data_IF_220752766420
#
_entry.id   IF_220752766420
#
_cell.length_a   1.000
_cell.length_b   1.000
_cell.length_c   1.000
_cell.angle_alpha   90.00
_cell.angle_beta   90.00
_cell.angle_gamma   90.00
#
_symmetry.space_group_name_H-M   'P 1'
#
loop_
_entity.id
_entity.type
_entity.pdbx_description
1 polymer ?
#
# COMPACT_ATOMS: atom_id res chain seq x y z
N UNK A 1 -15.35 20.98 -6.91
CA UNK A 1 -15.10 20.47 -4.91
C UNK A 1 -14.07 20.35 -4.95
N UNK A 2 -13.71 21.09 -3.81
CA UNK A 2 -12.23 20.79 -3.18
C UNK A 2 -11.95 19.46 -2.94
N UNK A 3 -11.08 18.63 -3.38
CA UNK A 3 -10.82 17.23 -2.78
C UNK A 3 -10.08 17.52 -1.40
N UNK A 4 -10.55 17.03 -0.56
CA UNK A 4 -9.81 16.99 0.84
C UNK A 4 -9.09 15.97 1.05
N UNK A 5 -7.92 16.35 0.62
CA UNK A 5 -6.45 15.83 1.20
C UNK A 5 -6.52 14.97 2.79
N UNK A 6 -6.64 13.82 2.73
CA UNK A 6 -6.15 13.39 4.42
C UNK A 6 -4.92 12.46 4.19
N UNK A 7 -3.85 12.64 5.02
CA UNK A 7 -2.68 12.36 5.14
C UNK A 7 -2.50 12.09 6.45
N UNK A 8 -2.34 10.65 6.68
CA UNK A 8 -2.23 9.97 8.25
C UNK A 8 -0.67 9.45 8.60
N UNK A 9 0.41 9.65 9.58
CA UNK A 9 1.51 9.33 9.93
C UNK A 9 1.09 8.28 11.07
N UNK A 10 1.89 6.94 11.04
CA UNK A 10 1.42 5.73 12.04
C UNK A 10 3.51 5.29 11.48
N UNK A 11 3.88 5.41 13.44
CA UNK A 11 5.18 5.24 13.71
C UNK A 11 5.37 3.78 14.16
N UNK A 12 5.96 2.83 13.56
CA UNK A 12 6.24 1.76 14.23
C UNK A 12 6.74 1.34 15.99
N UNK A 13 7.06 2.53 16.02
CA UNK A 13 7.59 2.33 17.63
C UNK A 13 6.10 2.17 18.57
N UNK A 14 5.08 3.17 17.89
CA UNK A 14 3.66 2.44 18.24
C UNK A 14 3.32 1.15 18.83
N UNK A 15 3.18 0.66 19.99
CA UNK A 15 2.71 -0.66 20.01
C UNK A 15 1.35 -1.07 19.71
N UNK A 16 0.24 0.09 19.14
CA UNK A 16 -1.17 0.12 18.62
C UNK A 16 -0.81 0.62 17.06
N UNK A 17 0.26 0.72 16.28
CA UNK A 17 0.60 1.18 14.98
C UNK A 17 -0.56 0.18 14.16
N UNK A 18 0.12 -1.04 14.38
CA UNK A 18 -1.27 -1.68 13.38
C UNK A 18 -2.53 -1.51 13.32
N UNK A 19 -3.26 -1.36 14.87
CA UNK A 19 -4.76 -0.77 14.92
C UNK A 19 -5.05 0.10 14.42
N UNK A 20 -4.22 1.20 14.19
CA UNK A 20 -4.56 2.61 13.99
C UNK A 20 -4.81 2.13 12.92
N UNK A 21 -4.02 1.43 12.23
CA UNK A 21 -3.62 1.86 10.34
C UNK A 21 -4.55 0.74 9.72
N UNK A 22 -5.26 -0.53 10.69
CA UNK A 22 -6.06 -1.35 10.11
C UNK A 22 -7.43 -0.77 10.51
N UNK A 23 -7.86 0.69 10.95
CA UNK A 23 -8.93 1.27 11.11
C UNK A 23 -9.01 2.09 10.35
N UNK A 24 -7.82 2.96 10.24
CA UNK A 24 -7.20 4.37 9.09
C UNK A 24 -7.34 3.67 7.81
N UNK A 25 -7.50 2.79 7.12
CA UNK A 25 -7.73 1.68 5.74
C UNK A 25 -8.54 1.84 5.33
N UNK A 26 -9.48 1.07 6.38
CA UNK A 26 -11.45 0.49 6.42
C UNK A 26 -11.53 2.44 6.01
N UNK A 27 -11.44 3.06 7.00
CA UNK A 27 -12.47 4.93 6.76
C UNK A 27 -12.13 4.94 5.74
N UNK A 28 -10.81 5.17 5.27
CA UNK A 28 -10.37 5.94 4.41
C UNK A 28 -10.54 5.40 2.70
N UNK A 29 -10.87 3.64 2.17
CA UNK A 29 -11.42 3.16 1.88
C UNK A 29 -12.87 3.10 1.53
N UNK A 30 -13.88 3.37 2.50
CA UNK A 30 -14.74 3.62 2.75
C UNK A 30 -15.51 5.24 2.11
N UNK A 31 -14.36 6.04 2.07
CA UNK A 31 -14.53 7.83 1.88
C UNK A 31 -14.27 7.94 0.50
N UNK A 32 -13.54 6.85 -0.01
CA UNK A 32 -13.41 7.20 -1.87
C UNK A 32 -14.36 7.31 -2.70
N UNK A 33 -15.04 7.98 -3.14
CA UNK A 33 -16.04 7.80 -4.68
C UNK A 33 -15.68 7.61 -5.52
N UNK A 34 -15.47 6.49 -5.35
CA UNK A 34 -15.63 5.32 -7.11
C UNK A 34 -16.29 4.20 -6.39
N UNK A 35 -16.74 3.96 -7.38
CA UNK A 35 -17.83 2.29 -7.49
C UNK A 35 -16.52 1.54 -8.24
N UNK A 36 -16.49 0.09 -7.30
CA UNK A 36 -15.40 -0.69 -7.70
C UNK A 36 -15.72 -1.56 -7.28
N UNK A 37 -15.65 -2.90 -7.42
CA UNK A 37 -15.74 -4.17 -7.27
C UNK A 37 -14.23 -5.20 -7.23
N UNK A 38 -12.90 -4.57 -7.61
CA UNK A 38 -11.76 -5.31 -7.36
C UNK A 38 -11.30 -4.29 -6.72
N UNK A 39 -10.31 -4.78 -6.17
CA UNK A 39 -8.88 -4.70 -5.47
C UNK A 39 -7.88 -4.60 -6.43
N UNK A 40 -6.50 -3.76 -6.58
CA UNK A 40 -5.37 -3.79 -7.33
C UNK A 40 -4.49 -3.43 -6.49
N UNK A 41 -3.77 -3.64 -5.78
CA UNK A 41 -2.25 -3.71 -4.90
C UNK A 41 -1.28 -3.55 -6.14
N UNK A 42 -0.01 -2.06 -6.15
CA UNK A 42 0.82 -1.77 -6.83
C UNK A 42 2.14 -1.74 -5.71
N UNK A 43 3.12 -2.57 -6.18
CA UNK A 43 4.10 -2.60 -5.11
C UNK A 43 4.74 -2.15 -6.04
N UNK A 44 5.65 -0.53 -5.61
CA UNK A 44 6.80 0.61 -6.21
C UNK A 44 7.61 0.32 -5.77
N UNK A 45 8.95 0.09 -6.73
CA UNK A 45 10.45 -0.37 -5.96
C UNK A 45 11.35 -1.89 -6.55
N UNK A 46 11.96 -2.04 -6.01
CA UNK A 46 12.56 -2.76 -6.20
C UNK A 46 13.86 -3.76 -5.04
N UNK A 47 13.90 -4.86 -5.76
CA UNK A 47 14.56 -5.88 -4.93
C UNK A 47 15.92 -5.95 -4.96
N UNK A 48 16.55 -4.28 -5.43
CA UNK A 48 18.15 -4.29 -5.63
C UNK A 48 18.32 -2.84 -4.66
N UNK A 49 18.12 -2.33 -4.19
CA UNK A 49 18.01 -1.35 -3.02
C UNK A 49 17.17 -1.60 -1.80
N UNK A 50 17.46 -2.01 -0.49
CA UNK A 50 17.57 -2.64 0.39
C UNK A 50 16.29 -1.63 1.35
N UNK A 51 15.99 -0.34 1.07
CA UNK A 51 15.21 0.93 1.39
C UNK A 51 14.15 1.15 0.38
N UNK A 52 14.42 0.80 -1.13
CA UNK A 52 13.42 0.94 -2.24
C UNK A 52 12.52 -0.04 -2.17
N UNK A 53 12.69 -1.94 -1.65
CA UNK A 53 12.28 -3.02 -1.57
C UNK A 53 10.97 -3.03 -0.40
N UNK A 54 10.47 -1.97 0.07
CA UNK A 54 8.88 -2.08 0.46
C UNK A 54 7.69 -2.34 -0.28
N UNK A 55 7.78 -1.89 -1.33
CA UNK A 55 6.25 -2.07 -2.19
C UNK A 55 6.50 -3.52 -2.75
N UNK A 56 7.80 -3.89 -3.21
CA UNK A 56 7.66 -5.42 -3.55
C UNK A 56 7.60 -6.46 -2.31
N UNK A 57 8.35 -6.26 -1.16
CA UNK A 57 7.70 -6.58 -0.18
C UNK A 57 6.16 -6.99 0.45
N UNK A 58 5.68 -5.87 0.11
CA UNK A 58 4.28 -5.87 0.76
C UNK A 58 3.63 -6.90 -0.47
N UNK A 59 4.10 -6.65 -1.39
CA UNK A 59 3.46 -7.14 -2.54
C UNK A 59 3.53 -8.76 -3.32
N UNK A 60 5.32 -8.93 -2.16
CA UNK A 60 5.24 -10.57 -2.44
C UNK A 60 4.60 -11.19 -1.34
N UNK A 61 4.49 -10.43 0.39
CA UNK A 61 3.43 -10.97 1.65
C UNK A 61 2.11 -11.59 0.21
N UNK A 62 1.72 -10.22 0.09
CA UNK A 62 0.42 -10.46 -0.13
C UNK A 62 -0.06 -11.49 -1.54
N UNK A 63 0.82 -11.62 -2.15
CA UNK A 63 0.59 -12.54 -3.34
C UNK A 63 0.33 -14.14 -2.67
N UNK A 64 1.09 -14.25 -1.37
CA UNK A 64 0.75 -15.90 -0.57
C UNK A 64 -0.53 -16.06 -0.11
N UNK A 65 -1.02 -14.82 -0.24
CA UNK A 65 -2.56 -14.51 0.34
C UNK A 65 -3.90 -15.01 -0.73
N UNK A 66 -3.94 -16.59 -1.26
CA UNK A 66 -5.39 -16.98 -2.12
C UNK A 66 -6.47 -17.31 -1.66
N UNK A 67 -7.03 -16.71 -0.50
CA UNK A 67 -8.41 -16.60 -0.22
C UNK A 67 -8.98 -15.56 -0.34
N UNK A 68 -8.41 -14.30 -0.77
CA UNK A 68 -9.00 -12.79 -1.12
C UNK A 68 -9.03 -12.94 -2.91
N UNK A 69 -10.11 -12.20 -3.21
CA UNK A 69 -10.44 -11.79 -4.65
C UNK A 69 -9.55 -10.38 -5.14
N UNK A 70 -8.27 -10.41 -5.73
CA UNK A 70 -7.61 -9.12 -5.84
C UNK A 70 -6.02 -9.25 -6.50
N UNK A 71 -5.83 -8.20 -7.33
CA UNK A 71 -4.63 -7.95 -7.91
C UNK A 71 -3.22 -7.81 -7.01
N UNK A 72 -1.81 -8.02 -7.45
CA UNK A 72 -1.00 -7.95 -6.91
C UNK A 72 0.12 -7.79 -7.80
N UNK A 73 0.23 -6.53 -8.38
CA UNK A 73 1.38 -5.99 -9.06
C UNK A 73 2.68 -5.56 -8.52
N UNK A 74 3.67 -5.99 -8.78
CA UNK A 74 5.27 -5.58 -8.06
C UNK A 74 5.29 -6.46 -7.01
N UNK A 75 6.17 -7.45 -6.71
CA UNK A 75 6.61 -8.57 -5.71
C UNK A 75 8.19 -8.24 -6.03
N UNK A 76 9.07 -9.03 -5.03
CA UNK A 76 10.17 -9.50 -5.10
C UNK A 76 10.63 -10.12 -6.15
N UNK A 77 10.06 -10.81 -6.63
CA UNK A 77 10.14 -11.92 -8.14
C UNK A 77 9.61 -10.99 -9.00
N UNK A 78 8.78 -10.02 -9.13
CA UNK A 78 8.09 -9.61 -10.40
C UNK A 78 8.02 -7.89 -10.04
N UNK A 79 9.47 -7.38 -10.10
CA UNK A 79 9.34 -5.77 -9.30
C UNK A 79 8.47 -4.77 -10.39
N UNK A 80 7.71 -3.79 -10.02
CA UNK A 80 7.13 -2.59 -10.54
C UNK A 80 7.95 -1.42 -10.28
N UNK A 81 8.59 -1.05 -11.20
CA UNK A 81 10.00 0.08 -10.95
C UNK A 81 9.94 1.40 -12.29
N UNK A 82 10.36 2.15 -12.16
CA UNK A 82 10.43 3.37 -13.20
C UNK A 82 10.08 3.12 -14.81
N UNK A 83 10.74 1.66 -15.08
CA UNK A 83 10.81 1.10 -16.56
C UNK A 83 9.60 0.29 -16.74
N UNK A 84 8.81 -0.12 -15.76
CA UNK A 84 7.71 -1.02 -16.55
C UNK A 84 6.39 -0.42 -15.64
N UNK A 85 6.17 0.46 -14.81
CA UNK A 85 5.15 1.06 -14.31
C UNK A 85 3.89 1.52 -15.24
N UNK A 86 4.35 2.45 -16.04
CA UNK A 86 3.49 2.50 -17.41
C UNK A 86 2.65 1.16 -17.90
N UNK A 87 3.63 0.60 -18.17
CA UNK A 87 2.54 -0.72 -18.96
C UNK A 87 1.95 -1.46 -17.81
N UNK A 88 2.47 -1.73 -16.58
CA UNK A 88 1.87 -2.11 -15.89
C UNK A 88 0.48 -1.73 -15.31
N UNK A 89 0.31 0.08 -15.38
CA UNK A 89 -0.61 0.62 -15.44
C UNK A 89 -2.11 0.42 -16.03
N UNK A 90 -1.35 -0.13 -17.75
CA UNK A 90 -2.43 -0.05 -18.88
C UNK A 90 -3.39 -1.64 -18.43
N UNK A 91 -2.57 -2.24 -17.62
CA UNK A 91 -3.12 -3.51 -17.50
C UNK A 91 -4.11 -3.69 -16.48
N UNK A 92 -4.90 -2.38 -15.40
CA UNK A 92 -4.96 -2.27 -14.86
C UNK A 92 -6.70 -1.62 -15.27
N UNK A 93 -7.97 -2.41 -15.62
CA UNK A 93 -9.36 -1.90 -15.29
C UNK A 93 -9.61 -0.85 -14.30
N UNK A 94 -8.52 0.39 -14.26
CA UNK A 94 -9.08 1.64 -13.47
C UNK A 94 -10.92 2.30 -12.89
N UNK A 95 -11.34 1.44 -13.69
CA UNK A 95 -12.74 1.93 -14.03
C UNK A 95 -13.67 1.66 -12.49
N UNK A 96 -13.52 -0.07 -12.48
CA UNK A 96 -14.11 -1.11 -11.57
C UNK A 96 -13.22 -1.43 -10.69
N UNK A 97 -11.22 -1.01 -10.64
CA UNK A 97 -10.16 -1.09 -9.62
C UNK A 97 -10.01 -0.36 -8.51
N UNK A 98 -10.34 -0.40 -7.02
CA UNK A 98 -9.68 0.10 -6.56
C UNK A 98 -8.24 -0.03 -6.16
N UNK A 99 -7.37 0.91 -6.80
CA UNK A 99 -5.46 0.76 -7.00
C UNK A 99 -5.55 1.22 -5.21
N UNK A 100 -4.34 0.54 -4.58
CA UNK A 100 -4.05 0.94 -3.67
C UNK A 100 -2.09 0.89 -4.17
N UNK A 101 -1.53 1.83 -3.88
CA UNK A 101 -0.41 2.18 -4.14
C UNK A 101 0.74 1.62 -2.88
N UNK A 102 1.75 1.78 -3.49
CA UNK A 102 2.69 1.01 -2.10
C UNK A 102 4.09 1.30 -2.47
N UNK A 103 4.90 2.17 -1.72
CA UNK A 103 6.26 2.98 -2.13
C UNK A 103 6.90 3.20 -1.07
N UNK A 104 8.19 3.56 -1.17
CA UNK A 104 9.17 3.66 -0.30
C UNK A 104 9.58 5.46 -1.09
N UNK A 105 9.46 5.74 0.47
CA UNK A 105 10.01 7.35 0.49
C UNK A 105 10.85 7.78 1.74
N UNK A 106 11.89 9.15 1.31
CA UNK A 106 12.71 9.48 2.21
C UNK A 106 11.85 11.03 2.80
N UNK A 107 11.99 10.75 3.95
CA UNK A 107 11.52 11.80 4.91
C UNK A 107 12.64 12.72 5.84
N UNK A 108 12.03 13.58 6.88
CA UNK A 108 12.52 13.97 8.22
C UNK A 108 13.38 12.93 8.97
N UNK A 109 14.19 13.00 9.77
CA UNK A 109 14.85 12.21 10.43
C UNK A 109 13.85 11.12 11.49
N UNK A 110 13.00 12.42 11.99
CA UNK A 110 12.15 12.43 12.94
C UNK A 110 10.40 11.01 12.82
N UNK A 111 10.93 10.92 11.36
CA UNK A 111 9.76 10.04 10.12
C UNK A 111 10.25 8.81 9.98
N UNK A 112 11.84 8.60 10.31
CA UNK A 112 12.13 7.17 9.74
C UNK A 112 11.28 6.20 10.61
N UNK A 113 10.92 5.33 9.88
CA UNK A 113 9.75 3.79 10.69
C UNK A 113 8.48 4.56 10.70
N UNK A 114 8.09 5.55 9.72
CA UNK A 114 6.60 5.69 9.94
C UNK A 114 6.27 4.93 8.31
N UNK A 115 5.03 4.82 8.74
CA UNK A 115 4.24 4.54 7.64
C UNK A 115 2.72 5.78 6.96
N UNK A 116 3.02 5.92 5.94
CA UNK A 116 2.08 6.86 5.39
C UNK A 116 0.83 6.55 5.03
N UNK A 117 -0.74 6.42 5.31
CA UNK A 117 -1.50 6.48 4.60
C UNK A 117 -2.07 7.23 3.92
N UNK A 118 -2.04 7.85 2.48
CA UNK A 118 -3.45 9.10 2.05
C UNK A 118 -4.08 8.24 1.14
N UNK A 119 -5.02 9.32 1.14
CA UNK A 119 -6.43 9.20 0.15
C UNK A 119 -5.90 9.69 -1.56
N UNK A 120 -4.88 10.43 -1.15
CA UNK A 120 -4.02 11.02 -2.88
C UNK A 120 -3.01 10.04 -3.75
N UNK A 121 -2.91 9.80 -4.80
CA UNK A 121 -2.47 8.92 -5.96
C UNK A 121 -0.29 9.26 -5.39
N UNK A 122 0.21 7.90 -5.33
CA UNK A 122 2.07 9.02 -5.08
C UNK A 122 2.27 8.79 -7.03
N UNK A 123 3.31 9.88 -6.85
CA UNK A 123 4.29 10.41 -8.11
C UNK A 123 5.30 9.75 -7.65
N UNK A 124 5.35 8.29 -8.13
CA UNK A 124 7.20 7.91 -8.05
C UNK A 124 7.99 8.51 -8.97
N UNK A 125 9.39 8.35 -8.29
CA UNK A 125 10.47 9.29 -8.95
C UNK A 125 10.73 10.62 -9.41
N UNK A 126 9.43 11.50 -8.47
CA UNK A 126 10.20 12.86 -7.69
C UNK A 126 11.26 13.10 -7.20
N UNK A 127 11.96 12.51 -6.73
CA UNK A 127 12.66 12.73 -6.34
C UNK A 127 14.54 12.20 -6.69
N UNK A 128 13.98 12.01 -8.37
CA UNK A 128 14.82 11.25 -8.87
C UNK A 128 14.96 11.88 -10.40
N UNK A 129 13.66 12.99 -10.80
CA UNK A 129 13.24 13.55 -11.87
C UNK A 129 13.11 12.95 -12.75
N UNK A 130 12.50 11.99 -12.36
CA UNK A 130 11.65 11.41 -13.81
C UNK A 130 10.02 11.51 -13.46
N UNK A 131 9.36 11.91 -14.65
CA UNK A 131 8.02 12.17 -14.83
C UNK A 131 7.21 10.83 -15.02
N UNK A 132 6.97 10.43 -14.23
CA UNK A 132 5.91 8.99 -13.94
C UNK A 132 4.27 9.08 -13.66
N UNK A 133 3.58 8.29 -14.10
CA UNK A 133 2.18 8.82 -13.97
C UNK A 133 1.55 8.53 -12.37
N UNK A 134 0.76 9.02 -11.82
CA UNK A 134 -0.03 8.71 -10.57
C UNK A 134 -0.30 7.68 -10.18
N UNK A 135 -0.51 7.13 -9.68
CA UNK A 135 -0.44 5.93 -9.00
C UNK A 135 -1.14 5.82 -7.88
N UNK A 136 -2.50 4.57 -8.04
CA UNK A 136 -3.52 5.06 -6.73
C UNK A 136 -4.93 5.45 -6.59
N UNK A 137 -5.66 5.09 -6.15
CA UNK A 137 -6.71 5.74 -5.19
C UNK A 137 -6.29 6.26 -3.78
N UNK A 138 -5.89 5.20 -3.46
CA UNK A 138 -4.94 5.37 -2.10
C UNK A 138 -3.78 4.68 -2.32
N UNK A 139 -3.09 5.48 -0.94
CA UNK A 139 -1.36 5.35 -0.97
C UNK A 139 -1.31 5.10 0.50
N UNK A 140 0.18 3.40 0.25
CA UNK A 140 1.10 3.42 1.89
C UNK A 140 1.97 4.38 1.25
N UNK A 141 2.89 4.47 1.96
CA UNK A 141 4.45 5.04 1.87
C UNK A 141 5.19 4.84 3.30
N UNK A 142 6.21 4.00 2.92
CA UNK A 142 7.39 4.34 4.13
C UNK A 142 8.47 5.05 4.20
N UNK A 143 8.53 5.88 5.27
CA UNK A 143 9.51 6.59 5.08
C UNK A 143 10.63 5.59 5.93
N UNK A 144 11.61 5.37 4.70
CA UNK A 144 12.81 4.56 5.27
C UNK A 144 14.42 4.68 5.36
N UNK A 145 14.32 6.11 4.92
CA UNK A 145 15.66 6.91 4.88
C UNK A 145 15.65 8.43 5.38
N UNK A 146 16.30 8.78 5.26
CA UNK A 146 16.82 10.81 5.68
C UNK A 146 16.74 11.08 4.23
N UNK A 147 16.24 12.37 4.28
CA UNK A 147 16.13 12.89 2.87
C UNK A 147 16.93 14.28 2.95
N UNK A 148 18.12 14.11 1.48
CA UNK A 148 18.79 15.25 1.73
C UNK A 148 19.74 15.24 0.78
N UNK A 149 21.53 14.76 1.42
CA UNK A 149 22.26 14.67 0.10
C UNK A 149 22.63 13.12 -0.35
N UNK A 150 22.49 12.77 -1.68
CA UNK A 150 22.58 11.36 -1.83
C UNK A 150 21.67 10.27 -1.76
N UNK A 151 20.17 10.93 -2.17
CA UNK A 151 19.23 10.01 -1.39
C UNK A 151 19.29 8.23 -2.25
N UNK A 152 19.98 8.15 -2.74
CA UNK A 152 20.36 6.54 -3.92
C UNK A 152 21.26 6.06 -2.66
N UNK A 153 22.05 6.37 -2.20
CA UNK A 153 22.52 6.11 -1.35
C UNK A 153 22.27 5.60 0.11
N UNK A 154 21.77 6.55 0.55
CA UNK A 154 20.71 6.20 1.29
C UNK A 154 19.54 4.67 1.50
N UNK A 155 18.71 5.19 0.70
CA UNK A 155 17.86 3.44 0.03
C UNK A 155 18.77 2.35 -0.13
N UNK A 156 20.21 2.27 -0.64
CA UNK A 156 20.94 0.78 -0.58
C UNK A 156 21.53 0.90 1.03
N UNK A 157 21.88 1.96 1.86
CA UNK A 157 22.01 1.25 3.31
C UNK A 157 21.37 1.30 4.21
N UNK A 158 19.98 1.57 4.09
CA UNK A 158 18.62 1.15 4.64
C UNK A 158 18.54 0.25 5.64
N UNK A 159 18.40 -0.25 6.87
CA UNK A 159 18.28 -1.30 7.07
C UNK A 159 17.29 -2.02 6.43
N UNK A 160 17.21 -3.45 6.52
CA UNK A 160 15.97 -4.50 5.66
C UNK A 160 15.38 -4.49 7.20
N UNK A 161 15.54 -5.03 8.39
CA UNK A 161 14.91 -5.53 9.26
C UNK A 161 13.93 -3.95 9.78
N UNK A 162 14.12 -2.87 9.01
CA UNK A 162 12.73 -1.70 9.67
C UNK A 162 12.01 -1.79 8.41
N UNK A 163 12.67 -2.32 7.23
CA UNK A 163 11.69 -2.08 5.98
C UNK A 163 10.58 -3.19 5.99
N UNK A 164 11.14 -4.71 6.36
CA UNK A 164 10.77 -5.66 6.63
C UNK A 164 9.57 -5.31 7.73
N UNK A 165 9.89 -4.92 8.60
CA UNK A 165 9.22 -4.70 10.01
C UNK A 165 8.07 -3.61 9.18
N UNK A 166 7.88 -2.66 8.56
CA UNK A 166 7.16 -1.68 8.40
C UNK A 166 6.33 -2.50 6.80
N UNK A 167 6.68 -3.20 6.24
CA UNK A 167 6.18 -3.93 4.95
C UNK A 167 5.14 -5.32 5.54
N UNK A 168 5.64 -5.51 7.00
CA UNK A 168 4.60 -6.57 7.59
C UNK A 168 2.98 -5.87 7.75
N UNK A 169 3.37 -4.76 8.61
CA UNK A 169 2.26 -4.42 9.08
C UNK A 169 1.52 -3.55 7.73
N UNK A 170 2.33 -3.20 6.74
CA UNK A 170 1.28 -2.69 5.59
C UNK A 170 0.26 -3.85 4.73
N UNK A 171 1.33 -4.96 4.71
CA UNK A 171 0.34 -6.15 4.49
C UNK A 171 -0.68 -6.79 5.28
N UNK A 172 -0.34 -6.71 6.43
CA UNK A 172 -1.50 -6.89 7.28
C UNK A 172 -2.99 -6.20 7.61
N UNK A 173 -2.36 -4.61 7.13
CA UNK A 173 -3.59 -4.03 6.84
C UNK A 173 -4.30 -3.64 5.99
N UNK A 174 -3.71 -4.29 4.73
CA UNK A 174 -4.36 -4.41 3.62
C UNK A 174 -4.84 -5.95 3.45
N UNK A 175 -4.68 -6.97 3.78
CA UNK A 175 -5.35 -8.25 4.40
C UNK A 175 -6.83 -7.88 5.13
N UNK A 176 -6.39 -7.18 6.32
CA UNK A 176 -7.90 -6.78 7.30
C UNK A 176 -8.69 -5.71 5.87
N UNK A 177 -8.59 -4.94 5.22
CA UNK A 177 -9.85 -4.46 4.27
C UNK A 177 -9.84 -5.51 3.38
N UNK A 178 -9.13 -6.27 2.87
CA UNK A 178 -9.80 -7.53 1.98
C UNK A 178 -10.51 -8.18 2.93
N UNK A 179 -10.64 -8.81 4.08
CA UNK A 179 -11.19 -9.67 4.67
C UNK A 179 -12.91 -8.82 5.70
N UNK A 180 -12.43 -7.34 5.34
CA UNK A 180 -13.98 -6.65 5.91
C UNK A 180 -14.70 -6.61 4.96
N UNK A 181 -14.22 -6.45 3.75
CA UNK A 181 -14.52 -6.16 2.11
C UNK A 181 -15.26 -7.52 1.29
N UNK A 182 -14.56 -8.65 1.74
CA UNK A 182 -14.85 -9.67 0.96
C UNK A 182 -15.73 -11.27 2.24
N UNK A 183 -14.62 -11.28 2.93
CA UNK A 183 -14.99 -12.53 4.25
C UNK A 183 -16.36 -12.02 4.67
N UNK A 184 -16.50 -11.09 5.47
CA UNK A 184 -17.29 -10.15 6.84
C UNK A 184 -18.69 -10.42 5.81
N UNK A 185 -19.00 -9.91 5.04
CA UNK A 185 -20.37 -9.71 4.64
C UNK A 185 -20.63 -10.86 4.22
N UNK A 186 -20.22 -11.68 3.95
CA UNK A 186 -20.58 -13.22 3.05
C UNK A 186 -20.74 -13.73 4.16
N UNK A 187 -20.26 -13.87 5.56
CA UNK A 187 -20.15 -14.73 6.86
C UNK A 187 -21.32 -14.13 7.51
N UNK A 188 -21.70 -12.66 7.71
CA UNK A 188 -23.15 -12.02 8.12
C UNK A 188 -24.39 -12.31 7.34
N UNK A 189 -24.15 -12.30 5.98
CA UNK A 189 -25.33 -13.29 5.17
C UNK A 189 -25.61 -14.95 5.10
N UNK A 190 -24.75 -15.45 5.89
CA UNK A 190 -24.96 -16.99 5.94
C UNK A 190 -25.55 -16.84 7.12
N UNK A 191 -25.25 -16.23 8.30
CA UNK A 191 -25.40 -16.25 9.95
C UNK A 191 -27.22 -15.70 9.48
N UNK A 192 -27.78 -14.83 9.14
CA UNK A 192 -28.85 -14.05 8.79
C UNK A 192 -29.72 -15.41 7.96
N UNK A 193 -29.47 -15.98 7.40
CA UNK A 193 -30.02 -17.18 6.29
C UNK A 193 -30.34 -18.35 6.93
N UNK A 194 -29.66 -18.19 8.05
CA UNK A 194 -29.89 -19.85 8.66
C UNK A 194 -30.37 -19.25 10.05
N UNK A 195 -30.50 -17.89 10.32
CA UNK A 195 -32.13 -18.11 11.51
C UNK A 195 -33.32 -17.68 10.84
N UNK A 196 -33.82 -17.60 9.41
CA UNK A 196 -34.99 -17.59 8.98
C UNK A 196 -36.06 -18.49 8.69
N UNK A 197 -35.05 -19.89 9.24
CA UNK A 197 -35.57 -21.32 8.43
C UNK A 197 -36.52 -22.13 9.63
N UNK A 198 -36.45 -21.52 10.61
CA UNK A 198 -37.27 -22.18 12.15
C UNK A 198 -38.63 -21.39 12.61
#
# INVERSE_FOLDING_TARGET
>A
MVKVVKKTHFTTNDKTCQFKLNKAILTMASEIKKEYNKIAVVGIGSDRATGDSFGPLVGYMLSKCQIYDFDVYGTILNPVHAKNIEETLKSIDHSNTLVIAVDASVGRPEHIGHIVLSNQPIKPGSGVGKDLPPVGDISISAVVAIAGFLPLVMLQNTSLGLVYKMAEIAANSIRHLLYKQQLEPAKNNKANSSTTAC
#
